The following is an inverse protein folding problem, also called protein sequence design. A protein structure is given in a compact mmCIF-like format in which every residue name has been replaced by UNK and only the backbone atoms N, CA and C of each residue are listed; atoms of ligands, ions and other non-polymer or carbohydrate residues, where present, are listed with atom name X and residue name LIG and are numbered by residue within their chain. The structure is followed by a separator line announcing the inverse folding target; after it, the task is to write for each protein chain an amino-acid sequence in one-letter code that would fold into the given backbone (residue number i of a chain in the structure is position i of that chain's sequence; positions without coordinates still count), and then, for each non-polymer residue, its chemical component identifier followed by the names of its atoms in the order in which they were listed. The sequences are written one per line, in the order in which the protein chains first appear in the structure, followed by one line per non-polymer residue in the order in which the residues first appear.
data_IF_371108901218
#
_entry.id   IF_371108901218
#
_cell.length_a   1.000
_cell.length_b   1.000
_cell.length_c   1.000
_cell.angle_alpha   90.00
_cell.angle_beta   90.00
_cell.angle_gamma   90.00
#
_symmetry.space_group_name_H-M   'P 1'
#
loop_
_entity.id
_entity.type
_entity.pdbx_description
1 polymer ?
#
# COMPACT_ATOMS: atom_id res chain seq x y z
N UNK A 1 9.66 12.54 22.52
CA UNK A 1 8.61 12.44 22.61
C UNK A 1 8.26 10.73 22.87
N UNK A 2 7.34 9.80 23.32
CA UNK A 2 7.26 8.31 22.83
C UNK A 2 6.24 8.36 22.17
N UNK A 3 6.26 7.72 20.87
CA UNK A 3 5.21 7.73 19.91
C UNK A 3 4.86 6.32 20.54
N UNK A 4 3.19 6.61 19.90
CA UNK A 4 2.16 5.88 20.25
C UNK A 4 1.98 4.86 19.74
N UNK A 5 0.63 3.98 19.95
CA UNK A 5 0.56 2.74 19.31
C UNK A 5 0.62 2.83 17.51
N UNK A 6 0.10 4.08 17.02
CA UNK A 6 0.37 4.33 15.45
C UNK A 6 1.63 4.08 15.50
N UNK A 7 2.70 4.64 16.05
CA UNK A 7 4.20 4.99 15.55
C UNK A 7 4.26 6.09 15.25
N UNK A 8 3.69 7.29 15.36
CA UNK A 8 3.40 8.86 15.06
C UNK A 8 4.01 9.06 16.16
N UNK A 9 4.66 10.46 15.59
CA UNK A 9 4.61 11.72 17.03
C UNK A 9 3.46 12.37 16.79
N UNK A 10 3.14 13.40 17.60
CA UNK A 10 1.67 14.33 17.51
C UNK A 10 1.68 15.20 16.65
N UNK A 11 2.96 15.51 15.73
CA UNK A 11 3.34 16.58 15.12
C UNK A 11 2.68 15.54 13.77
N UNK A 12 3.40 14.31 13.59
CA UNK A 12 3.24 13.28 12.31
C UNK A 12 1.72 12.91 12.17
N UNK A 13 0.33 12.99 13.46
CA UNK A 13 -0.39 12.43 13.28
C UNK A 13 -0.99 13.83 13.03
N UNK A 14 -1.07 14.64 13.21
CA UNK A 14 -1.81 16.34 13.08
C UNK A 14 -1.78 16.36 11.82
N UNK A 15 -0.44 16.37 11.22
CA UNK A 15 -0.49 16.50 9.59
C UNK A 15 -0.90 15.63 9.03
N UNK A 16 -0.61 14.21 9.20
CA UNK A 16 -1.65 13.20 8.52
C UNK A 16 -3.15 13.70 8.22
N UNK A 17 -3.77 13.75 10.07
CA UNK A 17 -5.05 14.35 9.99
C UNK A 17 -5.37 15.41 8.74
N UNK A 18 -4.75 16.64 9.00
CA UNK A 18 -5.51 17.68 8.06
C UNK A 18 -5.36 17.62 6.53
N UNK A 19 -4.23 16.37 6.04
CA UNK A 19 -4.58 16.09 4.78
C UNK A 19 -5.75 15.25 4.43
N UNK A 20 -5.83 14.23 5.18
CA UNK A 20 -6.92 13.44 5.11
C UNK A 20 -8.48 13.89 5.42
N UNK A 21 -8.44 14.64 6.52
CA UNK A 21 -9.64 15.31 7.51
C UNK A 21 -9.48 16.72 7.45
N UNK A 22 -9.25 18.08 6.53
CA UNK A 22 -8.85 18.89 6.95
C UNK A 22 -10.40 19.76 8.05
N UNK A 23 -10.08 20.62 9.18
CA UNK A 23 -11.19 21.39 9.76
C UNK A 23 -11.52 22.34 8.77
N UNK A 24 -12.39 23.20 8.88
CA UNK A 24 -13.30 23.95 7.88
C UNK A 24 -11.90 25.57 7.82
N UNK A 25 -11.30 25.58 9.25
CA UNK A 25 -10.33 26.09 9.00
C UNK A 25 -9.19 26.07 8.62
N UNK A 26 -8.91 25.37 8.17
CA UNK A 26 -7.26 24.56 7.90
C UNK A 26 -7.29 25.42 6.47
N UNK A 27 -5.95 25.76 6.02
CA UNK A 27 -5.76 25.68 4.74
C UNK A 27 -5.52 24.48 4.19
N UNK A 28 -5.98 24.35 2.66
CA UNK A 28 -5.45 23.60 2.00
C UNK A 28 -4.26 23.11 1.74
N UNK A 29 -3.62 21.83 1.89
CA UNK A 29 -2.15 21.26 1.73
C UNK A 29 -2.39 20.97 0.32
N UNK A 30 -1.17 21.27 -0.59
CA UNK A 30 -1.24 20.83 -1.68
C UNK A 30 -0.58 19.25 -1.96
N UNK A 31 -0.56 18.31 -2.68
CA UNK A 31 -0.34 17.15 -2.13
C UNK A 31 0.88 17.07 -2.35
N UNK A 32 1.77 17.47 -3.11
CA UNK A 32 3.30 17.59 -3.61
C UNK A 32 3.80 18.11 -2.26
N UNK A 33 3.33 19.50 -1.52
CA UNK A 33 4.11 19.99 -0.24
C UNK A 33 3.43 18.60 1.04
N UNK A 34 2.64 18.14 1.00
CA UNK A 34 1.96 16.85 2.35
C UNK A 34 3.43 15.94 1.81
N UNK A 35 3.60 15.47 0.83
CA UNK A 35 4.20 14.08 0.11
C UNK A 35 5.54 14.64 1.08
N UNK A 36 5.89 15.92 0.74
CA UNK A 36 7.67 16.39 0.70
C UNK A 36 7.72 16.02 2.62
N UNK A 37 6.74 16.22 3.40
CA UNK A 37 6.88 16.42 4.59
C UNK A 37 7.46 14.84 5.08
N UNK A 38 6.41 14.10 4.48
CA UNK A 38 7.06 12.55 5.06
C UNK A 38 8.20 12.37 4.92
N UNK A 39 8.46 11.88 6.34
CA UNK A 39 10.12 11.37 6.12
C UNK A 39 10.67 9.82 7.12
N UNK A 40 9.21 9.18 7.78
CA UNK A 40 9.43 7.47 8.39
C UNK A 40 8.54 6.90 7.91
N UNK A 41 9.07 5.69 7.96
CA UNK A 41 8.30 4.74 7.89
C UNK A 41 6.81 4.20 8.37
N UNK A 42 7.01 4.80 9.47
CA UNK A 42 5.11 4.83 10.04
C UNK A 42 4.13 5.51 8.99
N UNK A 43 4.88 7.05 9.02
CA UNK A 43 3.97 7.99 8.11
C UNK A 43 3.46 7.24 6.76
N UNK A 44 4.82 6.69 5.92
CA UNK A 44 4.21 6.16 4.56
C UNK A 44 3.24 4.85 5.37
N UNK A 45 3.52 4.07 6.29
CA UNK A 45 2.72 2.97 6.58
C UNK A 45 0.70 3.87 6.79
N UNK A 46 0.77 4.54 8.11
CA UNK A 46 -0.67 5.32 7.93
C UNK A 46 -1.14 5.59 6.50
N UNK A 47 -0.02 6.54 5.36
CA UNK A 47 -0.79 6.81 4.19
C UNK A 47 -1.19 5.96 3.53
N UNK A 48 -0.34 4.88 3.94
CA UNK A 48 -0.92 3.71 2.49
C UNK A 48 -2.57 3.11 3.06
N UNK A 49 -2.36 2.61 4.56
CA UNK A 49 -3.26 2.44 5.29
C UNK A 49 -5.06 3.21 5.07
N UNK A 50 -4.80 4.65 5.08
CA UNK A 50 -6.02 5.20 5.17
C UNK A 50 -5.94 5.55 3.39
N UNK A 51 -4.96 5.14 3.04
CA UNK A 51 -5.45 5.61 1.65
C UNK A 51 -6.36 5.20 0.56
N UNK A 52 -7.56 6.07 0.42
CA UNK A 52 -8.65 6.26 -0.68
C UNK A 52 -8.52 5.33 -1.92
N UNK A 53 -8.48 3.99 -1.86
CA UNK A 53 -8.07 3.77 -3.56
C UNK A 53 -9.05 3.92 -4.86
N UNK A 54 -9.91 4.48 -4.56
CA UNK A 54 -10.95 5.42 -5.80
C UNK A 54 -9.82 6.82 -6.58
N UNK A 55 -8.66 7.31 -5.16
CA UNK A 55 -7.67 7.96 -6.20
C UNK A 55 -6.79 7.77 -7.46
N UNK A 56 -6.54 6.48 -7.42
CA UNK A 56 -6.01 5.66 -8.45
C UNK A 56 -4.99 5.48 -7.97
N UNK A 57 -3.78 4.88 -8.58
CA UNK A 57 -2.11 4.40 -7.83
C UNK A 57 -0.88 5.62 -7.63
N UNK A 58 -1.44 6.65 -8.17
CA UNK A 58 -0.37 7.68 -7.53
C UNK A 58 0.20 7.90 -6.43
N UNK A 59 -0.16 7.81 -5.62
CA UNK A 59 0.27 8.04 -3.68
C UNK A 59 0.66 6.58 -3.46
N UNK A 60 0.06 5.09 -3.59
CA UNK A 60 0.75 4.16 -3.74
C UNK A 60 1.94 4.00 -4.11
N UNK A 61 1.75 4.52 -5.84
CA UNK A 61 3.36 4.25 -6.80
C UNK A 61 4.41 5.27 -6.27
N UNK A 62 3.70 6.39 -5.69
CA UNK A 62 4.96 7.18 -4.64
C UNK A 62 5.61 6.78 -3.67
N UNK A 63 4.44 5.90 -2.81
CA UNK A 63 5.22 5.15 -1.54
C UNK A 63 6.71 4.55 -1.79
N UNK A 64 6.51 3.19 -2.97
CA UNK A 64 6.88 2.68 -3.01
C UNK A 64 8.34 3.06 -3.62
N UNK A 65 8.38 3.67 -3.82
CA UNK A 65 9.54 4.49 -4.64
C UNK A 65 10.14 5.74 -3.31
N UNK A 66 9.78 5.12 -2.23
CA UNK A 66 10.43 6.06 -1.02
C UNK A 66 11.80 5.29 -0.64
N UNK A 67 12.99 5.99 0.11
CA UNK A 67 14.04 5.19 0.50
C UNK A 67 13.70 4.64 1.58
N UNK A 68 12.55 4.89 2.54
CA UNK A 68 12.29 4.37 3.80
C UNK A 68 11.05 4.20 3.61
N UNK A 69 10.51 3.46 2.60
CA UNK A 69 9.46 2.68 2.58
C UNK A 69 9.29 1.03 2.80
N UNK A 70 8.57 0.41 4.13
CA UNK A 70 9.09 -0.50 4.96
C UNK A 70 8.43 -1.48 3.71
N UNK A 71 9.08 -3.05 4.05
CA UNK A 71 8.40 -3.93 3.52
C UNK A 71 7.16 -4.33 3.82
N UNK A 72 6.84 -4.77 4.95
CA UNK A 72 5.22 -4.20 5.70
C UNK A 72 4.30 -3.41 4.91
N UNK A 73 4.66 -2.56 4.62
CA UNK A 73 4.10 -1.21 3.87
C UNK A 73 3.79 -1.27 2.49
N UNK A 74 4.90 -2.22 1.56
CA UNK A 74 5.15 -2.70 0.03
C UNK A 74 3.66 -3.27 0.26
N UNK A 75 3.96 -4.78 1.24
CA UNK A 75 2.81 -6.05 1.15
C UNK A 75 1.44 -5.61 0.94
N UNK A 76 1.30 -4.32 2.45
CA UNK A 76 -0.04 -3.74 2.50
C UNK A 76 -0.41 -3.61 1.20
N UNK A 77 0.48 -2.37 0.41
CA UNK A 77 -0.29 -2.00 -0.58
C UNK A 77 -0.20 -2.71 -1.73
N UNK A 78 0.50 -3.79 -1.74
CA UNK A 78 0.04 -4.95 -2.93
C UNK A 78 -1.13 -5.74 -2.74
N UNK A 79 -1.17 -5.79 -1.49
CA UNK A 79 -2.58 -6.68 -1.00
C UNK A 79 -3.82 -6.07 -1.24
N UNK A 80 -4.12 -4.46 -1.18
CA UNK A 80 -4.87 -4.10 -1.40
C UNK A 80 -4.96 -3.19 -2.81
N UNK A 81 -4.09 -2.93 -3.55
CA UNK A 81 -4.30 -3.14 -5.07
C UNK A 81 -5.02 -3.63 -5.74
N UNK A 82 -5.64 -5.01 -4.73
CA UNK A 82 -6.20 -5.89 -5.62
C UNK A 82 -5.72 -6.49 -6.32
N UNK A 83 -4.59 -7.78 -6.31
CA UNK A 83 -3.57 -7.98 -7.25
C UNK A 83 -3.82 -9.31 -8.21
N UNK A 84 -5.34 -9.74 -7.95
CA UNK A 84 -6.11 -10.90 -8.54
C UNK A 84 -5.55 -11.26 -9.91
N UNK A 85 -6.60 -9.68 -10.83
CA UNK A 85 -6.51 -9.67 -11.98
C UNK A 85 -5.36 -10.00 -12.79
N UNK A 86 -3.99 -9.58 -12.10
CA UNK A 86 -2.77 -9.82 -13.19
C UNK A 86 -2.36 -11.54 -12.81
N UNK A 87 -2.91 -11.82 -12.21
CA UNK A 87 -2.42 -13.14 -11.86
C UNK A 87 -3.83 -14.52 -12.46
N UNK A 88 -4.94 -13.81 -12.73
CA UNK A 88 -5.67 -14.72 -13.25
C UNK A 88 -6.20 -14.11 -14.47
N UNK A 89 -6.82 -13.02 -14.53
CA UNK A 89 -7.52 -12.21 -15.90
C UNK A 89 -6.54 -11.80 -16.99
N UNK A 90 -5.56 -11.28 -16.81
CA UNK A 90 -4.50 -11.06 -17.58
C UNK A 90 -3.07 -12.18 -17.45
N UNK A 91 -2.39 -12.48 -19.07
CA UNK A 91 -1.08 -12.75 -19.00
C UNK A 91 0.17 -11.84 -19.25
N UNK A 92 -0.27 -10.65 -19.15
CA UNK A 92 0.84 -9.49 -19.45
C UNK A 92 0.16 -8.06 -19.83
N UNK A 93 0.57 -7.11 -19.36
CA UNK A 93 0.09 -5.59 -19.95
C UNK A 93 -0.28 -5.10 -21.02
N UNK A 94 -0.01 -5.83 -22.17
CA UNK A 94 -0.47 -5.79 -23.70
C UNK A 94 -2.31 -6.30 -23.95
N UNK A 95 -1.94 -7.70 -23.08
CA UNK A 95 -3.46 -7.81 -22.81
C UNK A 95 -4.24 -7.04 -22.47
N UNK A 96 -4.51 -6.64 -21.10
CA UNK A 96 -4.88 -5.92 -20.55
C UNK A 96 -5.19 -4.61 -21.23
N UNK A 97 -3.91 -3.55 -21.93
CA UNK A 97 -4.40 -2.52 -22.96
C UNK A 97 -5.20 -2.57 -24.07
N UNK A 98 -5.28 -3.96 -24.46
CA UNK A 98 -6.25 -4.17 -25.48
C UNK A 98 -8.03 -4.69 -25.27
N UNK A 99 -8.19 -5.11 -22.96
CA UNK A 99 -9.45 -5.43 -23.03
C UNK A 99 -10.16 -3.44 -22.85
N UNK A 100 -11.30 -3.36 -23.16
CA UNK A 100 -12.07 -2.24 -22.61
C UNK A 100 -12.63 -2.75 -21.80
N UNK A 101 -11.89 -3.31 -20.23
CA UNK A 101 -12.84 -3.33 -19.40
C UNK A 101 -12.18 -1.95 -18.45
N UNK A 102 -13.37 -1.76 -17.36
CA UNK A 102 -13.71 -0.71 -16.13
C UNK A 102 -13.16 -1.64 -14.75
N UNK A 103 -12.46 -2.82 -14.89
CA UNK A 103 -12.58 -3.64 -13.93
C UNK A 103 -11.24 -3.34 -12.89
N UNK A 104 -9.95 -3.14 -13.88
CA UNK A 104 -9.20 -2.83 -13.58
C UNK A 104 -8.17 -2.30 -14.60
N UNK A 105 -7.25 -1.15 -13.93
CA UNK A 105 -6.50 0.01 -14.75
C UNK A 105 -5.11 -0.43 -15.07
N UNK A 106 -4.56 -0.32 -16.08
CA UNK A 106 -2.76 0.04 -16.46
C UNK A 106 -2.33 0.47 -15.24
N UNK A 107 -2.51 1.40 -14.31
CA UNK A 107 -1.38 2.17 -13.40
C UNK A 107 -1.38 1.30 -12.22
N UNK A 108 -2.80 0.19 -11.79
CA UNK A 108 -2.65 -0.73 -10.42
C UNK A 108 -1.87 -1.81 -11.08
N UNK A 109 -1.86 -2.52 -12.90
CA UNK A 109 -1.63 -3.06 -13.27
C UNK A 109 0.32 -3.10 -12.66
N UNK A 110 0.40 -2.02 -13.33
CA UNK A 110 2.19 -1.24 -12.69
C UNK A 110 2.53 -1.18 -11.77
N UNK A 111 1.69 -0.87 -11.04
CA UNK A 111 1.65 -1.05 -9.40
C UNK A 111 2.42 -2.36 -8.89
N UNK A 112 1.19 -2.89 -8.95
CA UNK A 112 1.28 -4.40 -8.82
C UNK A 112 2.62 -5.03 -9.14
N UNK A 113 3.04 -5.11 -10.59
CA UNK A 113 3.89 -5.66 -11.09
C UNK A 113 5.36 -5.19 -10.36
N UNK A 114 5.52 -3.81 -10.12
CA UNK A 114 6.49 -3.21 -9.61
C UNK A 114 6.71 -3.36 -8.20
N UNK A 115 5.90 -3.63 -6.89
CA UNK A 115 5.91 -4.10 -5.41
C UNK A 115 6.29 -5.48 -5.40
N UNK A 116 5.59 -6.33 -6.61
CA UNK A 116 6.31 -7.78 -6.65
C UNK A 116 7.90 -7.68 -6.96
N UNK A 117 8.57 -6.83 -8.31
CA UNK A 117 9.98 -6.85 -8.46
C UNK A 117 10.52 -6.24 -7.42
N UNK A 118 10.49 -5.44 -6.71
CA UNK A 118 10.70 -4.79 -5.87
C UNK A 118 10.92 -5.42 -4.23
N UNK A 119 10.16 -6.26 -3.95
CA UNK A 119 9.76 -7.30 -3.22
C UNK A 119 10.72 -8.43 -2.88
N UNK A 120 10.83 -9.30 -4.16
CA UNK A 120 11.67 -10.20 -4.70
C UNK A 120 12.53 -9.62 -4.43
N UNK A 121 13.37 -8.95 -5.16
CA UNK A 121 14.65 -8.30 -5.63
C UNK A 121 15.09 -7.94 -4.27
N UNK A 122 14.86 -7.78 -2.94
CA UNK A 122 14.87 -7.19 -0.96
C UNK A 122 14.76 -5.66 -1.84
N UNK A 123 14.42 -5.17 -2.60
CA UNK A 123 15.08 -3.09 -2.98
C UNK A 123 14.19 -2.94 -1.10
N UNK A 124 12.86 -3.33 -0.42
CA UNK A 124 13.12 -2.76 0.85
C UNK A 124 13.88 -3.25 2.10
N UNK A 125 14.64 -2.22 2.11
CA UNK A 125 15.76 -2.29 3.61
C UNK A 125 14.95 -2.57 4.83
N UNK A 126 14.09 -1.80 5.06
CA UNK A 126 13.67 -1.70 6.29
C UNK A 126 12.36 -3.08 6.42
N UNK A 127 12.02 -3.33 7.63
CA UNK A 127 11.28 -4.61 8.02
C UNK A 127 10.79 -4.48 9.57
N UNK A 128 10.11 -3.26 9.79
CA UNK A 128 10.15 -2.74 11.42
C UNK A 128 8.59 -2.89 11.23
N UNK A 129 7.85 -2.91 10.00
CA UNK A 129 6.45 -3.45 10.21
C UNK A 129 5.46 -4.25 10.18
N UNK A 130 4.79 -4.76 10.36
CA UNK A 130 4.33 -5.89 10.79
C UNK A 130 2.96 -5.95 9.44
N UNK A 131 2.52 -6.41 8.65
CA UNK A 131 1.56 -6.67 7.97
C UNK A 131 1.24 -7.92 7.80
N UNK A 132 0.20 -8.56 7.78
CA UNK A 132 -0.56 -9.95 7.64
C UNK A 132 -1.51 -10.07 6.82
N UNK A 133 -1.09 -10.40 5.37
CA UNK A 133 -2.03 -10.48 4.53
C UNK A 133 -3.38 -12.21 4.91
N UNK A 134 -2.93 -12.41 5.58
CA UNK A 134 -4.45 -13.43 5.73
C UNK A 134 -5.51 -11.99 6.92
N UNK A 135 -4.75 -11.27 7.77
CA UNK A 135 -5.78 -10.74 8.26
C UNK A 135 -5.85 -9.24 8.39
N UNK A 136 -5.85 -8.11 7.44
CA UNK A 136 -5.97 -7.16 7.48
C UNK A 136 -7.37 -6.89 7.88
N UNK A 137 -7.32 -5.80 9.16
CA UNK A 137 -8.87 -5.65 9.76
C UNK A 137 -9.85 -6.64 9.61
N UNK A 138 -9.72 -7.81 9.55
CA UNK A 138 -10.63 -9.20 9.18
C UNK A 138 -10.66 -9.78 7.76
N UNK A 139 -9.70 -9.10 6.94
CA UNK A 139 -9.90 -9.59 5.69
C UNK A 139 -8.95 -10.44 5.25
N UNK A 140 -9.09 -11.96 5.05
CA UNK A 140 -7.87 -12.59 4.80
C UNK A 140 -8.34 -12.46 2.92
N UNK A 141 -6.80 -11.98 2.42
CA UNK A 141 -6.87 -11.76 1.36
C UNK A 141 -6.34 -12.82 0.36
N UNK A 142 -5.35 -13.77 0.55
CA UNK A 142 -4.96 -14.91 0.15
C UNK A 142 -6.38 -16.04 0.15
N UNK A 143 -6.82 -15.96 0.66
CA UNK A 143 -8.30 -16.98 0.49
C UNK A 143 -9.17 -16.27 -0.53
N UNK A 144 -9.59 -14.93 -0.54
CA UNK A 144 -10.24 -14.27 -1.72
C UNK A 144 -9.34 -14.32 -3.11
N UNK A 145 -8.42 -14.55 -3.28
CA UNK A 145 -7.47 -15.13 -4.31
C UNK A 145 -7.49 -16.61 -4.51
N UNK A 146 -7.72 -17.38 -3.82
CA UNK A 146 -7.64 -19.12 -4.16
C UNK A 146 -8.40 -19.80 -4.64
N UNK A 147 -9.60 -19.44 -5.12
CA UNK A 147 -10.95 -19.77 -5.78
C UNK A 147 -11.02 -19.87 -7.30
N UNK A 148 -9.95 -19.24 -8.19
CA UNK A 148 -9.72 -18.80 -9.27
C UNK A 148 -9.24 -19.59 -10.12
N UNK A 149 -9.14 -19.97 -11.41
CA UNK A 149 -7.65 -20.61 -11.74
C UNK A 149 -6.90 -19.52 -12.48
N UNK A 150 -5.96 -19.72 -11.69
CA UNK A 150 -4.79 -18.71 -12.30
C UNK A 150 -3.85 -19.06 -13.55
N UNK A 151 -3.50 -17.94 -13.95
CA UNK A 151 -2.46 -17.54 -15.26
C UNK A 151 -1.16 -17.98 -14.27
N UNK A 152 -0.68 -17.00 -13.86
CA UNK A 152 0.70 -17.18 -13.12
C UNK A 152 0.48 -17.42 -11.60
N UNK A 153 1.04 -17.65 -10.89
CA UNK A 153 0.91 -18.00 -9.04
C UNK A 153 1.81 -16.68 -8.34
N UNK A 154 1.06 -16.07 -7.33
CA UNK A 154 1.76 -15.27 -6.87
C UNK A 154 2.71 -15.85 -6.07
N UNK A 155 3.95 -15.37 -5.96
CA UNK A 155 5.12 -15.56 -5.08
C UNK A 155 4.75 -15.88 -3.68
N UNK A 156 5.09 -16.82 -3.43
CA UNK A 156 4.99 -17.89 -1.89
C UNK A 156 5.52 -16.35 -0.99
N UNK A 157 6.41 -16.02 -0.77
CA UNK A 157 6.79 -14.61 -0.14
C UNK A 157 5.70 -14.22 0.50
N UNK A 158 5.33 -13.23 -0.99
CA UNK A 158 3.64 -12.07 -0.64
C UNK A 158 2.79 -12.78 0.20
N UNK A 159 2.81 -14.02 0.32
CA UNK A 159 1.87 -14.75 1.33
C UNK A 159 1.74 -14.59 2.14
N UNK A 160 3.27 -14.31 2.81
CA UNK A 160 3.85 -14.37 4.38
C UNK A 160 3.75 -13.37 5.11
N UNK A 161 2.68 -13.44 6.28
CA UNK A 161 2.75 -12.01 6.87
C UNK A 161 4.47 -11.16 7.00
N UNK A 162 4.57 -10.04 7.28
CA UNK A 162 6.12 -9.84 7.24
C UNK A 162 6.50 -9.64 8.79
N UNK A 163 7.72 -9.48 9.03
CA UNK A 163 8.02 -9.26 10.77
C UNK A 163 8.52 -7.73 10.96
N UNK A 164 7.86 -7.61 12.24
CA UNK A 164 7.89 -6.18 12.91
C UNK A 164 7.21 -6.08 13.93
N UNK A 165 6.44 -4.85 14.34
CA UNK A 165 5.56 -4.22 15.06
C UNK A 165 4.07 -4.12 14.34
N UNK A 166 3.58 -4.69 15.07
CA UNK A 166 1.91 -4.28 14.54
C UNK A 166 1.73 -2.70 15.18
N UNK A 167 1.29 -1.97 14.45
CA UNK A 167 0.94 -0.53 14.09
C UNK A 167 -0.44 -0.42 14.43
N UNK A 168 -1.03 0.50 15.45
CA UNK A 168 -2.82 0.88 15.36
C UNK A 168 -2.93 1.43 14.02
N UNK A 169 -3.72 1.45 13.62
CA UNK A 169 -4.52 2.18 12.32
C UNK A 169 -5.02 3.76 13.44
N UNK A 170 -4.26 4.75 12.77
CA UNK A 170 -4.56 5.85 13.74
C UNK A 170 -6.03 6.42 13.32
N UNK A 171 -6.66 6.91 14.44
CA UNK A 171 -8.05 6.96 14.45
C UNK A 171 -8.87 8.69 13.88
N UNK A 172 -8.30 9.37 13.71
CA UNK A 172 -8.49 10.58 12.46
C UNK A 172 -9.37 10.27 11.50
#
# INVERSE_FOLDING_TARGET
MKMDATGLTPEQYELLKRYYWPDEEDEEIEEDDFLAQLTTPEELHQLAWKYNWDDGAGIPDWIIKQPFCDRGTALLLFWRAAPGPCYYAYANREELSQTKTLLFDLDFYDLVQEIEEKYLSGFFSQQNIAFNPANDQGTDWIKENLDVKVKREIPAIMLEPTPGRVLERASF
#
